data_IF_543420624654
#
_entry.id   IF_543420624654
#
_cell.length_a   1.000
_cell.length_b   1.000
_cell.length_c   1.000
_cell.angle_alpha   90.00
_cell.angle_beta   90.00
_cell.angle_gamma   90.00
#
_symmetry.space_group_name_H-M   'P 1'
#
loop_
_entity.id
_entity.type
_entity.pdbx_description
1 polymer ?
#
# COMPACT_ATOMS: atom_id res chain seq x y z
N UNK A 1 31.08 40.93 19.49
CA UNK A 1 29.67 40.82 18.82
C UNK A 1 29.00 40.81 17.28
N UNK A 2 30.07 40.22 16.32
CA UNK A 2 29.51 39.30 14.82
C UNK A 2 29.67 38.18 14.52
N UNK A 3 29.84 37.65 15.76
CA UNK A 3 29.60 36.00 15.97
C UNK A 3 28.45 35.76 16.57
N UNK A 4 27.86 36.29 16.94
CA UNK A 4 26.60 35.45 18.29
C UNK A 4 25.52 35.36 17.51
N UNK A 5 25.05 36.36 16.61
CA UNK A 5 24.08 36.01 15.16
C UNK A 5 23.92 34.80 13.98
N UNK A 6 25.35 34.32 13.72
CA UNK A 6 25.40 33.48 13.04
C UNK A 6 25.07 31.97 13.98
N UNK A 7 25.86 32.08 15.21
CA UNK A 7 25.59 31.00 16.23
C UNK A 7 23.80 30.68 16.59
N UNK A 8 23.54 31.73 17.09
CA UNK A 8 21.61 32.11 16.99
C UNK A 8 21.31 31.08 16.48
N UNK A 9 21.57 31.55 14.62
CA UNK A 9 20.71 30.85 13.84
C UNK A 9 21.16 29.39 13.72
N UNK A 10 22.24 29.16 13.97
CA UNK A 10 22.23 27.60 14.24
C UNK A 10 21.88 27.01 14.70
N UNK A 11 22.15 27.50 16.26
CA UNK A 11 20.83 26.97 17.03
C UNK A 11 19.47 26.93 16.60
N UNK A 12 18.80 27.45 16.43
CA UNK A 12 17.59 27.54 16.08
C UNK A 12 17.01 26.63 14.33
N UNK A 13 17.93 26.76 14.13
CA UNK A 13 17.81 25.83 12.36
C UNK A 13 18.42 24.35 13.18
N UNK A 14 18.77 24.28 13.97
CA UNK A 14 19.52 22.86 15.01
C UNK A 14 17.95 22.31 15.80
N UNK A 15 17.20 23.53 16.30
CA UNK A 15 16.26 23.35 17.17
C UNK A 15 14.76 22.64 16.04
N UNK A 16 15.00 23.41 15.04
CA UNK A 16 14.10 22.97 14.60
C UNK A 16 13.93 21.61 13.86
N UNK A 17 14.87 21.09 13.55
CA UNK A 17 14.22 19.73 13.33
C UNK A 17 13.96 18.53 14.76
N UNK A 18 14.42 18.52 15.83
CA UNK A 18 13.96 17.44 16.70
C UNK A 18 12.43 18.04 17.09
N UNK A 19 11.98 19.34 16.77
CA UNK A 19 10.43 19.65 17.09
C UNK A 19 9.87 19.01 15.59
N UNK A 20 10.25 19.04 14.57
CA UNK A 20 9.30 19.04 13.82
C UNK A 20 8.84 17.01 13.90
N UNK A 21 10.25 16.43 14.47
CA UNK A 21 10.61 15.02 14.59
C UNK A 21 9.16 14.54 15.39
N UNK A 22 9.64 15.26 16.46
CA UNK A 22 8.89 14.99 17.95
C UNK A 22 7.13 15.01 17.78
N UNK A 23 6.38 16.38 16.97
CA UNK A 23 5.84 16.72 16.38
C UNK A 23 5.41 15.54 15.60
N UNK A 24 5.85 14.90 14.91
CA UNK A 24 5.46 14.09 13.80
C UNK A 24 5.53 12.61 14.53
N UNK A 25 6.01 11.93 15.71
CA UNK A 25 5.84 11.20 16.69
C UNK A 25 4.83 11.68 17.71
N UNK A 26 4.51 12.81 17.68
CA UNK A 26 3.12 13.19 18.76
C UNK A 26 1.78 12.91 18.02
N UNK A 27 1.78 13.01 16.70
CA UNK A 27 0.95 12.51 15.50
C UNK A 27 0.91 11.09 15.09
N UNK A 28 1.61 10.70 15.04
CA UNK A 28 1.35 9.11 14.78
C UNK A 28 1.04 8.33 16.07
N UNK A 29 1.72 8.65 16.92
CA UNK A 29 1.77 8.22 18.47
C UNK A 29 0.95 8.48 19.41
N UNK A 30 0.37 9.35 19.39
CA UNK A 30 -0.11 10.30 20.97
C UNK A 30 -1.33 10.29 20.55
N UNK A 31 -1.84 11.35 19.29
CA UNK A 31 -2.66 11.62 18.50
C UNK A 31 -2.91 11.39 17.08
N UNK A 32 -3.23 10.29 16.71
CA UNK A 32 -3.27 9.92 15.08
C UNK A 32 -4.19 10.38 14.66
N UNK A 33 -3.86 11.60 13.79
CA UNK A 33 -4.83 11.67 12.29
C UNK A 33 -5.54 10.59 12.07
N UNK A 34 -6.62 9.82 12.22
CA UNK A 34 -6.94 9.10 11.17
C UNK A 34 -6.38 9.78 9.95
N UNK A 35 -5.81 8.98 8.67
CA UNK A 35 -5.85 9.38 7.36
C UNK A 35 -6.76 9.65 6.80
N UNK A 36 -8.02 9.18 7.67
CA UNK A 36 -9.22 8.77 6.84
C UNK A 36 -10.27 9.19 7.91
N UNK A 37 -11.67 10.44 7.47
CA UNK A 37 -12.03 11.10 8.70
C UNK A 37 -13.22 10.21 8.03
N UNK A 38 -13.71 8.96 9.53
CA UNK A 38 -14.85 8.34 8.83
C UNK A 38 -16.60 8.34 9.00
N UNK A 39 -16.36 9.76 9.36
CA UNK A 39 -17.48 10.49 9.43
C UNK A 39 -17.88 11.07 8.71
N UNK A 40 -17.06 11.37 7.58
CA UNK A 40 -17.22 12.20 6.14
C UNK A 40 -17.39 11.40 5.26
N UNK A 41 -17.04 10.20 5.32
CA UNK A 41 -16.30 9.17 4.16
C UNK A 41 -18.23 8.06 3.71
N UNK A 42 -18.48 7.98 4.29
CA UNK A 42 -19.52 7.54 3.73
C UNK A 42 -21.09 7.88 2.51
N UNK A 43 -20.33 7.87 1.61
CA UNK A 43 -20.87 8.81 0.49
C UNK A 43 -21.89 7.99 -0.30
N UNK A 44 -22.12 6.60 0.08
CA UNK A 44 -22.15 5.76 -0.67
C UNK A 44 -23.42 4.33 0.01
N UNK A 45 -24.83 4.37 -0.24
CA UNK A 45 -25.18 2.83 0.70
C UNK A 45 -24.55 1.94 -0.09
N UNK A 46 -23.48 1.47 0.25
CA UNK A 46 -22.84 -0.12 -0.65
C UNK A 46 -23.53 -1.66 -0.77
N UNK A 47 -23.67 -1.67 -1.15
CA UNK A 47 -23.78 -2.89 -1.22
C UNK A 47 -23.63 -4.03 -0.61
N UNK A 48 -24.60 -4.68 0.26
CA UNK A 48 -23.57 -5.58 1.25
C UNK A 48 -22.74 -6.94 1.09
N UNK A 49 -22.91 -7.38 -0.36
CA UNK A 49 -22.33 -8.24 -0.61
C UNK A 49 -21.49 -7.71 -1.46
N UNK A 50 -21.26 -6.62 -1.70
CA UNK A 50 -19.89 -5.66 -1.91
C UNK A 50 -19.20 -5.71 -0.56
N UNK A 51 -19.11 -5.16 0.08
CA UNK A 51 -18.67 -5.31 1.25
C UNK A 51 -18.02 -6.44 1.66
N UNK A 52 -18.56 -7.89 1.71
CA UNK A 52 -18.34 -9.40 1.91
C UNK A 52 -17.04 -9.68 1.40
N UNK A 53 -17.34 -9.33 -0.26
CA UNK A 53 -16.55 -9.25 -1.11
C UNK A 53 -14.91 -8.62 -0.89
N UNK A 54 -15.18 -7.12 -0.78
CA UNK A 54 -13.87 -6.49 0.22
C UNK A 54 -13.22 -6.83 1.12
N UNK A 55 -14.08 -6.97 1.86
CA UNK A 55 -13.25 -8.03 3.78
C UNK A 55 -12.93 -8.77 3.30
N UNK A 56 -13.11 -10.22 2.38
CA UNK A 56 -12.14 -11.64 2.35
C UNK A 56 -11.31 -11.39 1.46
N UNK A 57 -10.76 -10.25 0.37
CA UNK A 57 -9.50 -9.99 0.04
C UNK A 57 -8.66 -8.83 0.94
N UNK A 58 -9.83 -7.99 1.34
CA UNK A 58 -8.38 -6.59 2.43
C UNK A 58 -8.11 -6.82 3.22
N UNK A 59 -8.80 -7.57 3.89
CA UNK A 59 -8.10 -8.46 5.30
C UNK A 59 -6.96 -8.95 5.14
N UNK A 60 -6.80 -10.20 4.00
CA UNK A 60 -5.48 -10.53 4.36
C UNK A 60 -4.06 -9.28 3.62
N UNK A 61 -4.37 -8.66 2.44
CA UNK A 61 -3.89 -7.38 2.75
C UNK A 61 -3.56 -6.72 3.64
N UNK A 62 -4.47 -6.02 4.40
CA UNK A 62 -3.93 -5.57 6.08
C UNK A 62 -3.59 -6.77 6.98
N UNK A 63 -4.13 -7.67 6.87
CA UNK A 63 -3.17 -8.55 7.56
C UNK A 63 -1.25 -8.69 7.06
N UNK A 64 -1.43 -9.11 5.83
CA UNK A 64 -0.19 -9.03 5.97
C UNK A 64 1.08 -7.39 5.75
N UNK A 65 0.47 -6.54 5.34
CA UNK A 65 0.79 -4.87 6.20
C UNK A 65 1.30 -4.97 7.34
N UNK A 66 0.06 -5.25 8.45
CA UNK A 66 0.23 -5.62 9.70
C UNK A 66 1.46 -6.00 10.29
N UNK A 67 1.44 -7.35 9.81
CA UNK A 67 2.42 -8.37 9.48
C UNK A 67 4.17 -7.66 10.07
N UNK A 68 4.20 -7.07 8.67
CA UNK A 68 5.29 -6.28 8.03
C UNK A 68 5.33 -5.20 8.91
N UNK A 69 4.76 -4.04 9.49
CA UNK A 69 4.57 -3.29 10.18
C UNK A 69 5.00 -3.82 11.71
N UNK A 70 5.22 -5.32 12.23
CA UNK A 70 4.99 -5.82 13.67
C UNK A 70 6.73 -6.57 13.34
N UNK A 71 7.39 -6.84 12.12
CA UNK A 71 8.24 -7.57 12.22
C UNK A 71 9.78 -6.51 11.74
N UNK A 72 9.44 -5.16 12.04
CA UNK A 72 10.69 -3.94 12.09
C UNK A 72 11.83 -4.62 11.23
N UNK A 73 12.54 -5.18 11.82
CA UNK A 73 13.86 -6.03 11.35
C UNK A 73 13.90 -7.73 11.10
N UNK A 74 12.63 -8.43 10.97
CA UNK A 74 13.31 -9.69 11.45
C UNK A 74 12.23 -10.62 10.35
N UNK A 75 12.04 -10.10 9.00
CA UNK A 75 11.56 -10.54 7.62
C UNK A 75 12.83 -11.68 7.30
N UNK A 76 12.75 -12.60 8.11
CA UNK A 76 14.01 -13.38 7.79
C UNK A 76 13.43 -14.50 6.75
N UNK A 77 14.17 -15.31 6.08
CA UNK A 77 13.96 -16.94 5.44
C UNK A 77 12.97 -17.69 6.01
N UNK A 78 12.76 -18.07 7.28
CA UNK A 78 12.00 -18.87 7.75
C UNK A 78 10.88 -18.18 8.08
N UNK A 79 10.36 -16.78 8.43
CA UNK A 79 9.03 -16.38 8.37
C UNK A 79 8.41 -16.26 6.69
N UNK A 80 9.33 -15.65 5.68
CA UNK A 80 8.82 -15.76 4.37
C UNK A 80 8.59 -17.20 3.62
N UNK A 81 9.45 -18.27 4.42
CA UNK A 81 9.06 -19.27 3.45
C UNK A 81 7.94 -20.07 4.26
N UNK A 82 7.41 -19.58 5.59
CA UNK A 82 6.33 -19.80 6.49
C UNK A 82 4.93 -19.45 5.87
N UNK A 83 5.03 -18.03 5.24
CA UNK A 83 4.43 -16.76 4.89
C UNK A 83 3.45 -17.41 3.45
N UNK A 84 4.72 -17.74 2.35
CA UNK A 84 4.44 -18.65 1.34
C UNK A 84 3.73 -19.76 1.39
N UNK A 85 4.22 -20.81 2.60
CA UNK A 85 3.47 -21.88 2.96
C UNK A 85 2.48 -21.96 2.90
N UNK A 86 1.43 -20.80 3.81
CA UNK A 86 0.27 -20.42 4.18
C UNK A 86 -0.43 -19.46 3.64
N UNK A 87 0.03 -19.06 3.01
CA UNK A 87 -0.52 -18.10 1.52
C UNK A 87 -0.14 -17.99 0.15
N UNK A 88 -0.82 -19.01 -0.42
CA UNK A 88 -0.60 -18.96 -2.04
C UNK A 88 -0.10 -18.52 -3.29
N UNK A 89 -1.21 -16.93 -2.58
CA UNK A 89 -0.84 -15.58 -3.47
C UNK A 89 -0.11 -15.60 -2.85
N UNK A 90 1.03 -15.61 -2.18
CA UNK A 90 2.52 -14.45 -2.17
C UNK A 90 3.29 -15.37 -2.66
N UNK A 91 4.10 -15.11 -3.96
CA UNK A 91 4.94 -15.83 -4.71
C UNK A 91 6.21 -15.94 -4.70
N UNK A 92 6.36 -14.67 -4.03
CA UNK A 92 8.42 -14.23 -3.36
C UNK A 92 8.09 -12.76 -3.05
N UNK A 93 9.22 -12.86 -2.10
CA UNK A 93 9.18 -11.96 -0.67
C UNK A 93 10.86 -11.70 -1.08
N UNK A 94 11.36 -10.44 -1.13
CA UNK A 94 12.24 -9.60 -0.53
C UNK A 94 12.58 -8.52 -0.20
N UNK A 95 13.61 -8.56 1.12
CA UNK A 95 13.82 -7.33 2.06
C UNK A 95 15.46 -6.90 1.34
N UNK A 96 15.44 -5.25 1.05
CA UNK A 96 16.03 -4.65 0.73
C UNK A 96 16.55 -2.94 1.51
N UNK A 97 17.71 -2.82 2.16
CA UNK A 97 18.44 -2.12 2.70
C UNK A 97 17.73 -0.40 2.05
N UNK A 98 18.23 1.21 2.33
CA UNK A 98 17.75 2.32 1.77
C UNK A 98 18.53 2.28 0.60
N UNK A 99 19.51 1.61 0.38
CA UNK A 99 20.30 1.45 -0.36
C UNK A 99 19.88 0.67 -1.61
N UNK A 100 19.17 -0.35 -1.32
CA UNK A 100 18.63 -1.10 -2.65
C UNK A 100 19.54 -2.11 -2.37
N UNK A 101 20.08 -2.68 -1.09
CA UNK A 101 21.38 -3.65 -1.37
C UNK A 101 20.22 -4.69 -0.54
N UNK A 102 20.35 -5.92 -1.17
CA UNK A 102 19.41 -7.27 -1.07
C UNK A 102 19.84 -7.66 0.47
N UNK A 103 18.88 -7.91 1.23
CA UNK A 103 18.88 -8.06 2.85
C UNK A 103 18.94 -9.63 2.84
N UNK A 104 17.37 -9.88 2.79
CA UNK A 104 16.94 -11.52 2.38
C UNK A 104 15.82 -11.74 1.89
N UNK A 105 15.44 -13.11 1.70
CA UNK A 105 13.94 -13.33 0.73
C UNK A 105 14.48 -14.07 -0.94
N UNK A 106 13.61 -13.97 -1.42
CA UNK A 106 14.03 -14.72 -2.93
C UNK A 106 15.10 -13.93 -3.55
N UNK A 107 15.57 -14.02 -3.79
CA UNK A 107 16.81 -13.77 -4.86
C UNK A 107 16.49 -13.50 -6.32
N UNK A 108 15.12 -14.05 -6.83
CA UNK A 108 14.84 -13.93 -7.90
C UNK A 108 13.81 -12.46 -7.99
N UNK A 109 13.32 -11.75 -6.94
CA UNK A 109 12.94 -10.28 -6.24
C UNK A 109 14.39 -9.56 -5.96
N UNK A 110 15.15 -10.18 -5.09
CA UNK A 110 16.43 -9.24 -4.70
C UNK A 110 17.23 -8.47 -5.59
N UNK A 111 17.47 -8.57 -6.83
CA UNK A 111 17.98 -8.65 -7.82
C UNK A 111 17.28 -8.48 -9.13
N UNK A 112 16.04 -8.08 -9.05
CA UNK A 112 15.29 -8.22 -10.01
C UNK A 112 15.85 -6.55 -10.53
N UNK A 113 15.39 -6.02 -11.98
CA UNK A 113 16.00 -5.30 -12.28
C UNK A 113 14.71 -4.06 -12.15
N UNK A 114 13.39 -4.64 -12.86
CA UNK A 114 12.36 -3.37 -12.64
C UNK A 114 11.65 -3.34 -11.44
N UNK A 115 12.26 -4.02 -10.36
CA UNK A 115 11.82 -3.94 -8.94
C UNK A 115 12.93 -2.74 -8.26
N UNK A 116 14.24 -2.55 -8.72
CA UNK A 116 15.12 -1.71 -8.73
C UNK A 116 14.51 -0.47 -9.23
N UNK A 117 14.17 -0.32 -10.22
CA UNK A 117 13.66 0.60 -11.08
C UNK A 117 12.43 1.68 -10.39
N UNK A 118 11.66 0.60 -10.00
CA UNK A 118 10.24 1.27 -9.20
C UNK A 118 10.84 1.48 -8.08
N UNK A 119 11.35 0.91 -7.28
CA UNK A 119 12.16 1.69 -6.19
C UNK A 119 12.98 3.08 -6.01
N UNK A 120 13.72 2.76 -7.53
CA UNK A 120 14.44 4.13 -7.15
C UNK A 120 13.71 5.50 -6.98
N UNK A 121 12.21 5.81 -7.95
CA UNK A 121 11.44 6.79 -7.93
C UNK A 121 10.80 6.83 -6.80
N UNK A 122 11.06 5.70 -5.58
CA UNK A 122 10.34 5.72 -4.32
C UNK A 122 10.95 6.98 -3.48
N UNK A 123 9.68 7.69 -2.99
CA UNK A 123 10.05 8.18 -1.78
C UNK A 123 9.28 7.60 -0.71
N UNK A 124 9.45 7.82 0.39
CA UNK A 124 9.18 7.37 1.62
C UNK A 124 8.17 8.02 2.23
N UNK A 125 7.02 9.42 1.11
CA UNK A 125 5.71 9.59 2.25
C UNK A 125 4.40 8.39 1.88
N UNK A 126 4.92 7.07 1.11
CA UNK A 126 3.72 5.91 1.35
C UNK A 126 4.25 5.09 2.10
N UNK A 127 3.80 4.78 2.96
CA UNK A 127 4.02 3.31 3.40
C UNK A 127 3.46 1.95 2.82
N UNK A 128 3.08 1.91 2.41
CA UNK A 128 2.24 0.50 1.20
C UNK A 128 1.63 1.06 0.13
N UNK A 129 2.36 0.43 -0.95
CA UNK A 129 1.93 0.34 -2.34
C UNK A 129 1.66 -0.32 -2.81
N UNK A 130 0.39 -1.01 -4.33
CA UNK A 130 1.15 -2.02 -5.12
C UNK A 130 1.40 -0.87 -6.25
N UNK A 131 2.10 -2.09 -6.87
CA UNK A 131 2.53 -1.45 -8.23
C UNK A 131 2.46 -3.02 -9.26
N UNK A 132 1.98 -2.09 -10.66
CA UNK A 132 2.19 -3.63 -11.72
C UNK A 132 3.20 -3.11 -12.51
N UNK A 133 3.95 -4.22 -13.04
CA UNK A 133 5.04 -3.98 -13.85
C UNK A 133 5.39 -5.41 -14.04
N UNK A 134 5.65 -5.28 -15.82
CA UNK A 134 6.27 -6.89 -16.62
C UNK A 134 5.04 -8.13 -16.19
N UNK A 135 4.15 -7.33 -15.82
CA UNK A 135 2.63 -8.44 -15.74
C UNK A 135 2.73 -9.22 -14.60
N UNK A 136 3.34 -8.60 -13.76
CA UNK A 136 3.56 -9.08 -11.85
C UNK A 136 2.81 -7.78 -11.17
N UNK A 137 2.31 -8.39 -10.39
CA UNK A 137 2.14 -7.33 -8.99
C UNK A 137 2.58 -7.39 -7.51
N UNK A 138 3.17 -6.59 -7.43
CA UNK A 138 4.38 -5.89 -6.23
C UNK A 138 3.39 -5.23 -4.99
N UNK A 139 3.68 -5.50 -3.61
CA UNK A 139 3.22 -5.16 -2.63
C UNK A 139 4.31 -4.41 -2.58
N UNK A 140 4.52 -3.11 -2.10
CA UNK A 140 6.10 -2.64 -1.62
C UNK A 140 5.76 -1.96 -0.45
N UNK A 141 6.31 -2.73 0.92
CA UNK A 141 6.40 -1.81 2.15
C UNK A 141 7.41 -1.25 2.91
N UNK A 142 7.23 0.28 2.85
CA UNK A 142 8.18 0.81 3.28
C UNK A 142 7.99 0.87 4.90
N UNK A 143 9.20 0.63 5.68
CA UNK A 143 9.21 0.63 6.86
C UNK A 143 10.49 1.88 6.99
N UNK A 144 10.52 2.65 7.88
CA UNK A 144 11.16 3.78 9.05
C UNK A 144 11.63 3.35 9.65
N UNK A 145 13.05 3.05 10.07
CA UNK A 145 13.71 2.49 11.41
C UNK A 145 14.06 3.75 12.39
N UNK A 146 14.26 3.75 13.62
CA UNK A 146 14.46 4.54 14.07
C UNK A 146 15.90 5.58 14.26
N UNK A 147 16.39 5.07 13.39
CA UNK A 147 18.05 5.36 13.39
C UNK A 147 17.80 6.41 12.40
N UNK A 148 16.53 6.43 11.42
CA UNK A 148 16.40 7.43 10.20
C UNK A 148 16.62 6.41 8.82
N UNK A 149 16.98 5.62 9.32
CA UNK A 149 17.24 4.76 7.94
C UNK A 149 15.72 3.66 7.46
N UNK A 150 15.43 3.44 6.18
CA UNK A 150 14.24 2.64 5.80
C UNK A 150 14.81 1.28 5.36
N UNK A 151 13.59 0.49 5.24
CA UNK A 151 13.71 -0.62 4.06
C UNK A 151 12.57 -0.51 3.94
N UNK A 152 13.08 -1.63 2.44
CA UNK A 152 11.75 -1.57 1.50
C UNK A 152 11.96 -3.29 1.88
N UNK A 153 10.42 -3.96 2.24
CA UNK A 153 9.59 -5.40 1.60
C UNK A 153 9.05 -5.35 0.48
N UNK A 154 9.61 -6.06 -0.48
CA UNK A 154 9.04 -6.19 -1.89
C UNK A 154 7.87 -8.04 -1.41
N UNK A 155 6.79 -7.75 -2.00
CA UNK A 155 6.48 -8.85 -1.93
C UNK A 155 5.54 -9.17 -3.33
N UNK A 156 5.76 -10.00 -3.93
CA UNK A 156 5.34 -10.32 -5.30
C UNK A 156 3.61 -11.51 -5.25
N UNK A 157 2.56 -10.76 -5.09
CA UNK A 157 1.41 -10.88 -5.25
C UNK A 157 0.76 -11.60 -6.37
N UNK A 158 0.29 -12.58 -6.44
CA UNK A 158 -0.64 -13.03 -7.85
C UNK A 158 -2.41 -12.46 -6.67
N UNK A 159 -2.24 -11.45 -7.77
CA UNK A 159 -4.05 -11.07 -7.23
C UNK A 159 -4.81 -11.37 -7.98
N UNK A 160 -4.50 -12.11 -8.83
CA UNK A 160 -5.21 -13.22 -9.33
C UNK A 160 -6.16 -14.71 -8.81
N UNK A 161 -5.27 -15.10 -8.21
CA UNK A 161 -5.46 -15.95 -7.02
C UNK A 161 -6.21 -15.61 -5.62
N UNK A 162 -6.20 -13.73 -5.37
CA UNK A 162 -6.66 -13.62 -4.86
C UNK A 162 -8.08 -12.89 -4.73
N UNK A 163 -8.52 -12.39 -6.23
CA UNK A 163 -9.67 -12.23 -6.94
C UNK A 163 -10.43 -13.77 -7.00
N UNK A 164 -10.07 -14.90 -7.30
CA UNK A 164 -10.70 -16.12 -6.84
C UNK A 164 -11.19 -16.63 -6.29
N UNK A 165 -11.37 -16.01 -4.95
CA UNK A 165 -11.64 -15.96 -3.89
C UNK A 165 -13.12 -15.55 -3.45
N UNK A 166 -13.59 -14.39 -4.49
CA UNK A 166 -14.44 -13.50 -4.29
C UNK A 166 -16.00 -14.45 -5.12
N UNK A 167 -16.87 -14.47 -4.26
CA UNK A 167 -18.07 -15.01 -4.95
C UNK A 167 -18.68 -14.54 -6.08
N UNK A 168 -18.95 -15.17 -7.28
CA UNK A 168 -19.60 -14.84 -8.31
C UNK A 168 -18.83 -13.90 -9.29
N UNK A 169 -17.55 -13.34 -8.96
CA UNK A 169 -16.96 -12.86 -9.98
C UNK A 169 -17.58 -11.73 -10.15
N UNK A 170 -17.83 -10.46 -9.26
CA UNK A 170 -18.69 -9.25 -9.62
C UNK A 170 -18.12 -8.18 -9.52
N UNK A 171 -17.36 -8.27 -8.07
CA UNK A 171 -15.91 -7.31 -7.62
C UNK A 171 -14.64 -7.56 -8.50
N UNK A 172 -14.14 -6.34 -9.01
CA UNK A 172 -12.44 -6.74 -9.42
C UNK A 172 -11.42 -5.80 -8.62
N UNK A 173 -10.92 -6.11 -8.47
CA UNK A 173 -9.46 -5.31 -7.94
C UNK A 173 -8.44 -4.73 -8.60
N UNK A 174 -8.24 -3.65 -8.66
CA UNK A 174 -7.88 -2.17 -9.44
C UNK A 174 -6.71 -2.21 -8.84
N UNK A 175 -5.66 -2.35 -9.52
CA UNK A 175 -4.23 -1.98 -9.28
C UNK A 175 -3.45 -1.01 -10.37
N UNK A 176 -3.00 -0.21 -9.73
CA UNK A 176 -2.33 1.11 -10.93
C UNK A 176 -3.19 1.26 -12.03
N UNK A 177 -3.35 0.80 -13.12
CA UNK A 177 -3.87 0.59 -14.57
C UNK A 177 -4.57 -0.46 -14.81
N UNK A 178 -4.62 -1.20 -14.11
CA UNK A 178 -4.27 -3.11 -14.53
C UNK A 178 -5.52 -3.21 -13.21
N UNK A 179 -6.63 -4.20 -14.17
CA UNK A 179 -7.62 -4.96 -13.58
C UNK A 179 -7.35 -6.32 -13.13
N UNK A 180 -7.42 -6.80 -11.67
CA UNK A 180 -7.45 -7.84 -11.58
C UNK A 180 -8.54 -8.68 -11.31
N UNK A 181 -8.87 -10.05 -11.64
CA UNK A 181 -10.17 -10.72 -11.41
C UNK A 181 -11.14 -10.66 -12.97
N UNK A 182 -12.50 -11.24 -12.66
CA UNK A 182 -13.23 -11.33 -14.06
C UNK A 182 -12.89 -9.90 -15.01
N UNK A 183 -13.20 -10.78 -16.11
CA UNK A 183 -12.99 -10.30 -17.48
C UNK A 183 -14.12 -8.99 -17.66
N UNK A 184 -13.77 -8.02 -17.10
CA UNK A 184 -15.10 -6.93 -17.28
C UNK A 184 -13.71 -5.66 -17.93
N UNK A 185 -14.43 -5.59 -18.73
CA UNK A 185 -14.40 -3.75 -19.54
C UNK A 185 -13.09 -3.04 -19.37
N UNK A 186 -12.27 -2.37 -20.12
CA UNK A 186 -11.14 -1.58 -19.89
C UNK A 186 -11.56 -0.39 -18.91
N UNK A 187 -11.18 -0.67 -17.51
CA UNK A 187 -11.30 0.53 -16.42
C UNK A 187 -10.10 1.34 -16.30
N UNK A 188 -9.11 1.85 -17.17
CA UNK A 188 -7.60 2.28 -17.25
C UNK A 188 -7.76 3.57 -16.66
N UNK A 189 -8.63 4.37 -17.45
CA UNK A 189 -8.89 5.36 -17.22
C UNK A 189 -9.71 6.22 -15.74
N UNK A 190 -10.85 4.89 -15.28
CA UNK A 190 -11.37 4.81 -14.09
C UNK A 190 -10.47 4.86 -12.90
N UNK A 191 -9.54 3.70 -12.93
CA UNK A 191 -8.96 3.56 -11.89
C UNK A 191 -7.65 4.67 -11.72
N UNK A 192 -7.47 5.15 -12.79
CA UNK A 192 -6.15 6.37 -12.53
C UNK A 192 -7.53 7.36 -11.76
N UNK A 193 -8.12 7.51 -11.97
CA UNK A 193 -9.10 9.10 -11.32
C UNK A 193 -9.27 8.48 -9.70
N UNK A 194 -10.05 6.79 -9.46
CA UNK A 194 -9.78 6.48 -8.13
C UNK A 194 -8.51 6.66 -7.28
N UNK A 195 -7.47 6.39 -7.79
CA UNK A 195 -6.45 6.25 -7.41
C UNK A 195 -5.63 7.85 -6.64
N UNK A 196 -6.41 9.16 -7.35
CA UNK A 196 -5.98 9.92 -6.77
C UNK A 196 -7.95 10.87 -6.02
N UNK A 197 -8.61 10.11 -5.78
CA UNK A 197 -9.48 10.44 -5.04
C UNK A 197 -9.44 10.86 -3.71
N UNK A 198 -9.59 11.39 -2.55
CA UNK A 198 -9.24 12.19 -1.53
C UNK A 198 -10.61 10.81 -0.58
N UNK A 199 -11.30 10.54 -1.20
CA UNK A 199 -12.97 9.78 -0.29
C UNK A 199 -12.34 8.49 -0.49
N UNK A 200 -12.64 7.49 0.48
CA UNK A 200 -12.38 6.24 1.28
C UNK A 200 -13.75 5.34 0.28
N UNK A 201 -14.84 5.81 0.22
CA UNK A 201 -16.06 5.25 -0.89
C UNK A 201 -16.82 5.50 -1.68
N UNK A 202 -17.35 5.28 -2.08
CA UNK A 202 -18.43 6.35 -3.32
C UNK A 202 -18.99 5.18 -4.56
N UNK A 203 -19.63 5.87 -5.26
CA UNK A 203 -20.10 5.15 -6.31
C UNK A 203 -19.70 6.08 -7.79
N UNK A 204 -19.16 5.55 -8.71
CA UNK A 204 -19.14 6.33 -9.99
C UNK A 204 -19.69 5.50 -11.45
N UNK A 205 -20.01 5.89 -12.34
CA UNK A 205 -20.46 5.84 -13.67
C UNK A 205 -19.28 5.50 -14.51
N UNK A 206 -19.05 4.06 -14.99
CA UNK A 206 -18.53 3.67 -15.98
C UNK A 206 -19.04 2.95 -17.31
N UNK A 207 -18.85 3.21 -18.32
CA UNK A 207 -19.97 2.73 -19.76
C UNK A 207 -21.35 2.24 -19.53
N UNK A 208 -21.97 3.13 -18.71
CA UNK A 208 -23.74 3.69 -18.54
C UNK A 208 -23.84 2.43 -17.47
N UNK A 209 -23.17 2.08 -16.76
CA UNK A 209 -23.25 1.27 -15.68
C UNK A 209 -23.08 2.11 -14.56
N UNK A 210 -23.53 1.85 -13.02
CA UNK A 210 -23.11 2.12 -12.08
C UNK A 210 -22.22 1.21 -11.52
N UNK A 211 -21.22 1.35 -10.83
CA UNK A 211 -20.00 0.94 -9.76
C UNK A 211 -19.98 1.77 -8.57
N UNK A 212 -19.81 0.33 -7.49
CA UNK A 212 -19.40 1.14 -6.31
C UNK A 212 -17.54 0.80 -6.65
N UNK A 213 -17.60 1.44 -5.78
CA UNK A 213 -15.81 1.07 -4.91
C UNK A 213 -15.40 1.61 -3.44
N UNK A 214 -14.61 1.16 -3.30
CA UNK A 214 -13.49 1.09 -1.91
C UNK A 214 -12.04 1.13 -2.03
N UNK A 215 -11.37 1.83 -1.01
CA UNK A 215 -10.20 1.79 -1.20
C UNK A 215 -9.69 0.95 -0.25
N UNK A 216 -8.09 -0.06 -0.51
CA UNK A 216 -7.89 -0.59 0.65
C UNK A 216 -7.95 -0.39 1.70
N UNK A 217 -7.59 -1.19 2.90
CA UNK A 217 -7.31 -0.86 3.92
C UNK A 217 -5.56 -0.89 4.30
N UNK A 218 -4.78 -1.70 3.78
CA UNK A 218 -4.33 -2.33 3.58
C UNK A 218 -3.04 -1.71 2.71
N UNK A 219 -3.66 -1.06 1.83
CA UNK A 219 -2.89 0.25 0.83
C UNK A 219 -2.98 1.25 -0.10
N UNK A 220 -2.16 1.66 0.02
CA UNK A 220 -2.56 3.52 -0.26
C UNK A 220 -3.54 3.45 -1.39
N UNK A 221 -3.20 2.80 -2.58
CA UNK A 221 -3.25 3.06 -3.83
C UNK A 221 -4.46 1.82 -4.57
N UNK A 222 -4.73 0.97 -3.79
CA UNK A 222 -5.63 -0.82 -4.08
C UNK A 222 -7.08 0.22 -4.08
N UNK A 223 -7.78 -0.09 -5.21
CA UNK A 223 -9.06 -0.46 -5.44
C UNK A 223 -10.15 -1.00 -5.47
N UNK A 224 -11.26 -1.49 -4.91
CA UNK A 224 -12.01 -2.73 -5.12
C UNK A 224 -13.61 -1.56 -5.94
N UNK A 225 -13.74 -2.08 -6.80
CA UNK A 225 -14.32 -1.92 -7.86
C UNK A 225 -15.79 -3.30 -7.72
N UNK A 226 -17.47 -3.25 -7.90
CA UNK A 226 -18.83 -3.39 -8.02
C UNK A 226 -19.54 -3.15 -8.74
N UNK A 227 -19.55 -4.22 -10.09
CA UNK A 227 -20.77 -3.49 -10.75
C UNK A 227 -22.27 -3.60 -10.48
N UNK A 228 -22.74 -2.59 -10.33
CA UNK A 228 -24.05 -2.52 -9.62
C UNK A 228 -24.88 -3.54 -11.01
N UNK A 229 -25.60 -4.71 -10.03
CA UNK A 229 -26.41 -5.78 -11.11
C UNK A 229 -27.81 -4.78 -11.62
N UNK A 230 -28.51 -4.17 -10.84
CA UNK A 230 -30.14 -3.69 -11.27
C UNK A 230 -30.31 -3.46 -12.45
#
# INVERSE_FOLDING_TARGET
MKFIIPILALLLLVACKPVKVTQQYYNDYVNPVASIDYEDTLSADIPVEFLDDYYTVDSKIVRLANQLDLFDSRVDNNWIEYQKSIQPWITNVAVLDQDQLFISGDDALGFDPAIRTILADFTPEKNRIFVFKDNRQFFIHLHSMPDGQYKTTVVEVDMNVLALEIPEHRTVIAVDDQICGPAIANFSEACINLRNASKYSGSIEINDRQWYWIRSMGSDNLVYLHLDQE
#
